data_IF_377653804642
#
_entry.id   IF_377653804642
#
_cell.length_a   1.000
_cell.length_b   1.000
_cell.length_c   1.000
_cell.angle_alpha   90.00
_cell.angle_beta   90.00
_cell.angle_gamma   90.00
#
_symmetry.space_group_name_H-M   'P 1'
#
loop_
_entity.id
_entity.type
_entity.pdbx_description
1 polymer ?
#
# COMPACT_ATOMS: atom_id res chain seq x y z
N UNK A 1 14.78 -4.86 -21.33
CA UNK A 1 14.73 -3.69 -22.69
C UNK A 1 13.32 -3.07 -22.71
N UNK A 2 12.53 -3.98 -23.50
CA UNK A 2 11.28 -4.11 -23.93
C UNK A 2 10.16 -3.19 -22.90
N UNK A 3 10.37 -3.51 -21.31
CA UNK A 3 9.28 -2.97 -20.92
C UNK A 3 9.42 -1.61 -20.56
N UNK A 4 11.00 -0.80 -20.08
CA UNK A 4 11.75 0.37 -20.16
C UNK A 4 11.01 1.11 -21.43
N UNK A 5 11.61 0.79 -22.41
CA UNK A 5 11.40 1.21 -23.61
C UNK A 5 9.70 1.72 -23.93
N UNK A 6 8.87 0.73 -23.65
CA UNK A 6 7.66 1.30 -23.85
C UNK A 6 7.07 2.24 -22.84
N UNK A 7 7.50 2.27 -21.82
CA UNK A 7 7.50 3.14 -20.46
C UNK A 7 7.68 4.63 -21.07
N UNK A 8 9.11 4.80 -21.45
CA UNK A 8 9.72 5.69 -22.14
C UNK A 8 8.78 6.42 -23.23
N UNK A 9 8.17 5.54 -24.06
CA UNK A 9 7.83 6.01 -25.33
C UNK A 9 6.21 6.51 -25.20
N UNK A 10 5.63 5.52 -24.02
CA UNK A 10 4.22 6.66 -23.81
C UNK A 10 3.92 7.48 -22.67
N UNK A 11 5.22 7.37 -21.74
CA UNK A 11 5.61 8.89 -20.97
C UNK A 11 5.91 10.11 -21.40
N UNK A 12 6.23 10.49 -22.87
CA UNK A 12 6.09 11.70 -23.58
C UNK A 12 7.99 12.38 -22.84
N UNK A 13 9.02 11.33 -22.80
CA UNK A 13 9.81 11.32 -21.92
C UNK A 13 11.12 12.07 -22.98
N UNK A 14 11.44 13.01 -22.58
CA UNK A 14 12.38 14.25 -23.23
C UNK A 14 13.80 13.82 -23.01
N UNK A 15 13.88 13.22 -21.98
CA UNK A 15 15.25 12.98 -21.62
C UNK A 15 15.29 12.03 -20.15
N UNK A 16 16.54 10.73 -20.71
CA UNK A 16 16.72 9.57 -19.49
C UNK A 16 18.16 9.99 -18.64
N UNK A 17 17.86 9.60 -17.40
CA UNK A 17 18.67 9.78 -16.54
C UNK A 17 18.65 8.52 -16.34
N UNK A 18 19.86 7.80 -16.02
CA UNK A 18 20.34 6.40 -15.46
C UNK A 18 21.70 6.08 -14.60
N UNK A 19 21.50 5.30 -13.75
CA UNK A 19 22.71 4.81 -12.83
C UNK A 19 23.26 2.96 -13.51
N UNK A 20 24.45 3.23 -13.57
CA UNK A 20 24.82 1.68 -14.44
C UNK A 20 25.95 2.38 -15.38
N UNK A 21 26.79 0.77 -15.99
CA UNK A 21 27.19 0.99 -17.34
C UNK A 21 26.39 0.34 -18.25
N UNK A 22 24.75 -0.01 -18.57
CA UNK A 22 24.06 -0.26 -19.50
C UNK A 22 23.57 1.05 -19.69
N UNK A 23 23.55 2.20 -20.96
CA UNK A 23 22.74 3.06 -21.39
C UNK A 23 21.54 2.69 -21.76
N UNK A 24 20.25 3.12 -21.90
CA UNK A 24 19.00 2.87 -22.25
C UNK A 24 19.31 3.12 -23.85
N UNK A 25 18.66 2.28 -24.70
CA UNK A 25 18.31 2.46 -25.98
C UNK A 25 18.05 3.85 -26.06
N UNK A 26 17.21 4.59 -25.48
CA UNK A 26 16.66 5.34 -25.83
C UNK A 26 17.69 6.60 -25.63
N UNK A 27 17.23 7.58 -26.28
CA UNK A 27 18.06 8.97 -26.43
C UNK A 27 17.05 10.82 -26.71
N UNK A 28 17.45 11.35 -25.92
CA UNK A 28 18.66 11.86 -25.23
C UNK A 28 18.91 10.62 -23.35
N UNK A 29 19.83 10.68 -23.59
CA UNK A 29 20.28 9.80 -21.94
C UNK A 29 21.07 10.57 -21.36
N UNK A 30 21.63 10.45 -19.82
CA UNK A 30 22.78 10.90 -19.32
C UNK A 30 23.06 10.04 -18.17
N UNK A 31 24.31 9.91 -17.66
CA UNK A 31 24.32 9.05 -16.59
C UNK A 31 24.13 10.18 -15.54
N UNK A 32 23.46 9.80 -14.27
CA UNK A 32 23.61 10.35 -13.04
C UNK A 32 24.48 11.05 -12.67
N UNK A 33 25.87 10.81 -13.16
CA UNK A 33 26.95 11.15 -12.76
C UNK A 33 27.52 12.36 -13.75
N UNK A 34 27.32 12.33 -15.31
CA UNK A 34 27.60 13.43 -15.91
C UNK A 34 26.61 14.36 -15.82
N UNK A 35 24.74 14.45 -15.10
CA UNK A 35 24.07 15.29 -14.57
C UNK A 35 24.72 16.16 -13.85
N UNK A 36 25.12 15.38 -12.81
CA UNK A 36 25.31 16.26 -11.49
C UNK A 36 26.94 16.98 -12.11
N UNK A 37 27.46 16.25 -12.60
CA UNK A 37 28.93 17.25 -13.38
C UNK A 37 28.84 18.49 -13.84
N UNK A 38 27.34 18.39 -14.91
CA UNK A 38 27.03 19.54 -15.65
C UNK A 38 26.42 20.57 -14.90
N UNK A 39 25.91 20.01 -14.03
CA UNK A 39 24.92 21.10 -12.73
C UNK A 39 25.80 21.83 -11.95
N UNK A 40 26.96 21.00 -11.66
CA UNK A 40 28.31 21.87 -11.04
C UNK A 40 29.10 22.61 -11.86
N UNK A 41 29.20 22.82 -12.80
CA UNK A 41 29.43 23.59 -13.99
C UNK A 41 28.84 25.05 -14.12
N UNK A 42 27.66 24.84 -14.13
CA UNK A 42 26.50 26.04 -13.96
C UNK A 42 26.84 27.24 -13.30
N UNK A 43 27.25 28.45 -13.93
CA UNK A 43 27.82 29.49 -13.11
C UNK A 43 26.25 30.35 -13.21
N UNK A 44 25.93 30.72 -11.70
CA UNK A 44 25.23 31.67 -11.83
C UNK A 44 23.45 31.59 -10.86
N UNK A 45 22.80 32.20 -10.20
CA UNK A 45 21.75 31.54 -9.50
C UNK A 45 20.84 30.75 -10.18
N UNK A 46 20.47 29.60 -9.89
CA UNK A 46 19.95 28.91 -10.00
C UNK A 46 17.94 29.56 -9.96
N UNK A 47 17.04 29.94 -11.31
CA UNK A 47 15.89 30.73 -11.42
C UNK A 47 15.44 29.59 -12.16
N UNK A 48 13.99 28.93 -11.39
CA UNK A 48 13.68 28.05 -11.88
C UNK A 48 12.88 28.67 -12.98
N UNK A 49 12.38 27.73 -14.24
CA UNK A 49 11.38 28.27 -15.18
C UNK A 49 10.05 28.62 -14.68
N UNK A 50 9.14 29.32 -14.90
CA UNK A 50 8.16 29.30 -15.14
C UNK A 50 7.20 27.91 -15.34
N UNK A 51 6.53 27.07 -14.52
CA UNK A 51 5.89 25.82 -15.07
C UNK A 51 4.34 26.46 -14.94
N UNK A 52 3.63 25.58 -16.39
CA UNK A 52 2.42 25.51 -15.99
C UNK A 52 1.76 24.19 -14.88
N UNK A 53 0.91 25.15 -13.91
CA UNK A 53 0.47 23.70 -13.13
C UNK A 53 -0.22 23.02 -13.53
N UNK A 54 -0.95 23.20 -14.76
CA UNK A 54 -1.37 21.86 -15.51
C UNK A 54 -0.71 21.13 -15.86
N UNK A 55 0.62 21.48 -16.51
CA UNK A 55 1.77 20.66 -17.01
C UNK A 55 1.59 19.49 -16.38
N UNK A 56 1.99 18.34 -17.16
CA UNK A 56 2.10 16.89 -16.59
C UNK A 56 3.62 16.96 -15.64
N UNK A 57 3.28 16.71 -14.69
CA UNK A 57 5.08 16.85 -13.56
C UNK A 57 5.22 15.27 -13.63
N UNK A 58 4.23 14.27 -13.59
CA UNK A 58 4.57 12.81 -13.26
C UNK A 58 3.64 11.82 -13.68
N UNK A 59 4.34 10.54 -14.61
CA UNK A 59 3.74 9.60 -14.70
C UNK A 59 4.41 8.12 -13.86
N UNK A 60 3.22 7.66 -13.46
CA UNK A 60 3.04 6.72 -11.79
C UNK A 60 2.83 5.30 -13.25
N UNK A 61 3.13 3.96 -12.93
CA UNK A 61 3.06 2.99 -13.90
C UNK A 61 2.53 2.11 -12.70
N UNK A 62 1.12 1.89 -12.51
CA UNK A 62 0.47 0.75 -11.91
C UNK A 62 0.35 -0.70 -12.44
N UNK A 63 0.66 -1.94 -11.75
CA UNK A 63 0.00 -2.76 -12.37
C UNK A 63 -1.45 -3.04 -12.39
N UNK A 64 -2.02 -2.80 -13.71
CA UNK A 64 -3.48 -3.19 -14.05
C UNK A 64 -4.00 -4.65 -13.79
N UNK A 65 -5.25 -4.50 -13.13
CA UNK A 65 -5.79 -5.91 -13.13
C UNK A 65 -5.79 -6.39 -14.31
N UNK A 66 -5.34 -6.24 -15.87
CA UNK A 66 -5.29 -7.07 -16.98
C UNK A 66 -3.93 -7.29 -17.20
N UNK A 67 -3.14 -6.98 -16.34
CA UNK A 67 -1.74 -7.84 -16.51
C UNK A 67 -0.62 -6.39 -17.18
N UNK A 68 -1.81 -5.32 -18.01
CA UNK A 68 -0.71 -4.17 -18.89
C UNK A 68 -0.25 -2.76 -17.80
N UNK A 69 0.33 -2.50 -17.73
CA UNK A 69 0.87 -1.17 -16.71
C UNK A 69 -0.16 -0.13 -17.66
N UNK A 70 -0.96 0.07 -16.16
CA UNK A 70 -1.47 1.94 -16.33
C UNK A 70 -1.06 2.93 -16.08
N UNK A 71 -1.14 3.67 -17.41
CA UNK A 71 -0.22 4.89 -16.80
C UNK A 71 -1.10 5.55 -16.21
N UNK A 72 -0.87 6.08 -14.93
CA UNK A 72 -1.12 7.27 -14.34
C UNK A 72 -0.77 8.77 -14.53
N UNK A 73 -1.80 9.39 -14.78
CA UNK A 73 -0.90 11.08 -15.25
C UNK A 73 -0.99 12.35 -13.67
N UNK A 74 -0.01 12.57 -13.33
CA UNK A 74 -0.03 13.78 -12.70
C UNK A 74 0.57 15.03 -12.68
N UNK A 75 -0.56 15.98 -12.76
CA UNK A 75 -0.26 17.34 -13.33
C UNK A 75 0.71 18.02 -11.29
N UNK A 76 1.41 19.23 -11.77
CA UNK A 76 2.19 19.80 -10.83
C UNK A 76 1.30 20.66 -9.46
N UNK A 77 -0.07 20.89 -10.50
CA UNK A 77 -0.94 21.33 -9.48
C UNK A 77 -1.92 20.34 -8.80
N UNK A 78 -1.77 19.18 -8.95
CA UNK A 78 -2.05 17.61 -8.20
C UNK A 78 -1.48 17.55 -7.10
N UNK A 79 -0.23 17.46 -7.18
CA UNK A 79 0.93 16.95 -6.62
C UNK A 79 1.03 18.23 -4.94
N UNK A 80 1.02 19.44 -6.06
CA UNK A 80 1.26 20.92 -5.05
C UNK A 80 -0.04 20.66 -4.25
N UNK A 81 -0.98 20.68 -4.58
CA UNK A 81 -2.15 20.44 -3.37
C UNK A 81 -2.29 19.28 -2.41
N UNK A 82 -1.62 17.67 -2.93
CA UNK A 82 -1.60 16.82 -1.97
C UNK A 82 -0.60 17.39 -0.89
N UNK A 83 0.42 17.54 -1.64
CA UNK A 83 1.68 18.06 -0.48
C UNK A 83 1.08 19.05 0.82
N UNK A 84 0.77 20.27 0.01
CA UNK A 84 -0.08 21.35 0.93
C UNK A 84 -0.48 21.02 2.19
N UNK A 85 -2.06 19.84 1.61
CA UNK A 85 -2.82 18.86 2.54
C UNK A 85 -1.88 18.15 3.84
N UNK A 86 -1.05 17.58 2.75
CA UNK A 86 -0.13 16.64 4.36
C UNK A 86 0.85 17.78 5.05
N UNK A 87 1.06 18.35 4.52
CA UNK A 87 2.16 19.47 4.90
C UNK A 87 1.31 20.07 6.04
N UNK A 88 -0.51 20.76 5.86
CA UNK A 88 -0.86 21.65 7.16
C UNK A 88 -1.45 20.90 7.93
N UNK A 89 -1.30 19.87 8.12
CA UNK A 89 -1.79 18.35 9.56
C UNK A 89 -0.57 17.99 9.96
N UNK A 90 0.49 18.13 9.40
CA UNK A 90 1.80 17.47 10.30
C UNK A 90 2.98 18.48 10.33
N UNK A 91 2.69 19.65 9.54
CA UNK A 91 4.40 20.20 9.59
C UNK A 91 4.89 20.05 11.14
N UNK A 92 4.49 20.26 12.42
CA UNK A 92 4.77 20.34 13.58
C UNK A 92 5.74 19.41 13.74
N UNK A 93 5.03 18.02 13.48
CA UNK A 93 5.93 17.13 13.67
C UNK A 93 7.71 16.49 12.58
N UNK A 94 7.47 17.00 11.34
CA UNK A 94 8.49 17.05 10.57
C UNK A 94 9.41 18.01 11.22
N UNK A 95 9.57 19.00 11.58
CA UNK A 95 10.70 20.53 11.79
C UNK A 95 11.87 19.86 12.66
N UNK A 96 12.82 19.94 12.08
CA UNK A 96 14.43 19.43 12.28
C UNK A 96 14.22 17.78 12.65
N UNK A 97 13.69 17.23 11.86
CA UNK A 97 13.66 15.75 12.10
C UNK A 97 14.57 14.72 10.55
N UNK A 98 14.07 13.86 10.79
CA UNK A 98 15.08 13.55 9.80
C UNK A 98 14.61 11.83 8.82
N UNK A 99 13.97 12.06 7.52
CA UNK A 99 12.70 10.90 7.56
C UNK A 99 13.69 9.62 6.92
N UNK A 100 13.33 8.75 7.27
CA UNK A 100 13.40 7.01 7.29
C UNK A 100 12.42 6.45 6.55
N UNK A 101 12.75 5.31 5.41
CA UNK A 101 11.66 5.02 4.90
C UNK A 101 12.07 3.55 4.56
N UNK A 102 10.87 2.83 4.80
CA UNK A 102 10.99 1.44 4.33
C UNK A 102 10.20 0.75 2.89
N UNK A 103 9.66 2.32 2.34
CA UNK A 103 8.70 2.24 1.05
C UNK A 103 9.58 2.91 0.06
N UNK A 104 9.74 2.19 -1.47
CA UNK A 104 10.28 3.07 -2.61
C UNK A 104 9.43 3.96 -2.76
N UNK A 105 10.31 4.96 -3.43
CA UNK A 105 9.80 6.23 -4.22
C UNK A 105 9.19 6.05 -5.24
N UNK A 106 9.19 4.63 -6.03
CA UNK A 106 8.42 4.01 -7.49
C UNK A 106 7.38 4.28 -7.26
N UNK A 107 6.50 4.48 -6.31
CA UNK A 107 5.16 4.44 -5.77
C UNK A 107 4.63 6.09 -5.34
N UNK A 108 3.66 6.30 -6.09
CA UNK A 108 3.23 7.82 -5.21
C UNK A 108 3.27 7.93 -3.67
N UNK A 109 3.09 7.24 -2.95
CA UNK A 109 3.22 7.07 -1.49
C UNK A 109 4.81 7.47 -1.22
N UNK A 110 5.04 7.28 -1.61
CA UNK A 110 6.76 6.87 -0.97
C UNK A 110 7.30 8.10 -1.93
N UNK A 111 7.19 8.61 -3.28
CA UNK A 111 7.47 9.56 -3.89
C UNK A 111 7.08 11.20 -2.95
N UNK A 112 5.39 11.13 -2.34
CA UNK A 112 5.24 12.06 -1.78
C UNK A 112 5.75 12.44 -0.01
N UNK A 113 5.97 11.37 0.88
CA UNK A 113 6.26 11.09 2.02
C UNK A 113 7.85 11.19 2.07
N UNK A 114 8.30 10.75 1.21
CA UNK A 114 9.69 9.67 0.94
C UNK A 114 10.55 11.16 0.84
N UNK A 115 10.18 11.88 -0.39
CA UNK A 115 10.57 12.77 -1.29
C UNK A 115 10.40 14.19 -1.67
N UNK A 116 8.83 14.09 -2.18
CA UNK A 116 8.68 15.41 -2.48
C UNK A 116 8.21 16.22 -0.96
N UNK A 117 7.88 16.01 -0.23
CA UNK A 117 7.32 16.55 1.01
C UNK A 117 8.82 17.16 1.99
N UNK A 118 9.88 15.95 2.20
CA UNK A 118 11.05 16.68 2.80
C UNK A 118 11.74 17.65 1.97
N UNK A 119 11.69 17.60 0.55
CA UNK A 119 12.34 18.21 0.02
C UNK A 119 11.58 19.88 0.26
N UNK A 120 10.02 19.84 -0.36
CA UNK A 120 9.29 21.28 0.00
C UNK A 120 9.68 22.05 1.68
N UNK A 121 9.96 20.57 2.48
CA UNK A 121 9.77 21.07 4.31
C UNK A 121 11.50 21.77 4.28
N UNK A 122 12.38 21.14 3.76
CA UNK A 122 13.72 21.66 4.08
C UNK A 122 13.79 20.53 4.73
N UNK A 123 13.85 19.17 5.34
CA UNK A 123 14.09 18.17 5.73
C UNK A 123 14.99 16.94 5.52
N UNK A 124 16.11 16.70 5.71
CA UNK A 124 16.76 15.48 5.23
C UNK A 124 16.41 14.22 5.57
N UNK A 125 16.09 13.40 4.37
CA UNK A 125 15.61 12.41 4.18
C UNK A 125 16.50 11.10 3.84
N UNK A 126 16.62 9.83 4.42
CA UNK A 126 17.66 8.92 4.14
C UNK A 126 17.59 8.23 2.82
N UNK A 127 18.70 8.44 1.80
CA UNK A 127 19.04 7.90 0.64
C UNK A 127 18.42 6.20 -0.09
N UNK A 128 18.69 5.23 0.89
CA UNK A 128 18.32 4.35 1.27
C UNK A 128 17.09 3.90 1.54
N UNK A 129 16.28 2.86 1.27
CA UNK A 129 15.29 2.12 2.20
C UNK A 129 15.85 1.38 3.34
N UNK A 130 15.05 1.05 3.89
CA UNK A 130 15.30 -0.33 5.26
C UNK A 130 14.58 -1.20 4.69
N UNK A 131 14.97 -2.13 4.47
CA UNK A 131 14.60 -3.26 4.52
C UNK A 131 13.74 -4.34 5.40
N UNK A 132 14.83 -4.13 6.80
CA UNK A 132 14.56 -5.04 7.78
C UNK A 132 14.46 -4.02 9.60
N UNK A 133 13.71 -4.34 10.18
CA UNK A 133 13.64 -3.48 11.27
C UNK A 133 15.13 -3.43 12.14
N UNK A 134 15.87 -4.40 12.16
CA UNK A 134 17.50 -4.41 12.74
C UNK A 134 17.95 -2.99 11.93
N UNK A 135 18.30 -3.12 10.99
CA UNK A 135 18.58 -1.36 10.17
C UNK A 135 17.86 -0.65 11.45
N UNK A 136 16.78 -0.40 11.35
CA UNK A 136 16.21 0.73 12.07
C UNK A 136 16.78 1.03 13.22
N UNK A 137 16.58 -0.14 13.98
CA UNK A 137 17.29 0.17 15.37
C UNK A 137 19.27 0.55 15.22
N UNK A 138 19.74 -0.12 14.14
CA UNK A 138 21.07 0.23 13.78
C UNK A 138 21.04 1.93 13.96
N UNK A 139 20.41 2.30 12.69
CA UNK A 139 20.15 3.61 12.44
C UNK A 139 20.01 4.56 13.89
N UNK A 140 18.89 4.32 14.50
CA UNK A 140 18.71 5.10 15.74
C UNK A 140 19.89 4.73 16.70
N UNK A 141 20.75 3.79 17.11
CA UNK A 141 21.81 3.67 17.68
C UNK A 141 22.98 4.52 16.94
N UNK A 142 22.97 5.09 15.86
CA UNK A 142 24.26 5.60 14.95
C UNK A 142 24.35 6.74 15.42
N UNK A 143 22.43 7.69 15.93
CA UNK A 143 22.01 8.97 15.70
C UNK A 143 21.57 8.95 17.04
N UNK A 144 22.05 9.04 18.24
CA UNK A 144 21.43 9.30 19.06
C UNK A 144 21.06 10.72 19.26
N UNK A 145 19.70 10.61 19.69
CA UNK A 145 19.01 12.23 19.87
C UNK A 145 18.62 12.82 18.95
N UNK A 146 18.77 11.94 17.58
CA UNK A 146 18.60 12.83 16.72
C UNK A 146 16.76 12.83 15.97
N UNK A 147 16.06 13.63 15.70
CA UNK A 147 14.49 13.41 15.64
C UNK A 147 14.70 12.27 14.32
N UNK A 148 13.52 11.82 14.06
CA UNK A 148 13.26 11.37 12.82
C UNK A 148 12.04 11.04 13.00
N UNK A 149 11.28 10.34 11.21
CA UNK A 149 10.11 10.35 11.53
C UNK A 149 10.19 8.93 9.96
N UNK A 150 9.66 7.93 10.11
CA UNK A 150 9.54 6.67 9.58
C UNK A 150 8.19 7.01 8.15
N UNK A 151 8.15 6.57 7.30
CA UNK A 151 7.49 6.27 6.27
C UNK A 151 7.63 4.70 5.40
N UNK A 152 6.41 4.09 6.36
CA UNK A 152 6.57 1.98 6.01
C UNK A 152 5.38 1.86 5.68
N UNK A 153 5.17 0.50 5.30
CA UNK A 153 4.07 -0.12 5.38
C UNK A 153 3.77 -1.25 6.04
N UNK A 154 2.17 -1.36 5.92
CA UNK A 154 1.81 -2.32 6.75
C UNK A 154 2.58 -4.16 6.78
N UNK A 155 3.42 -4.50 5.59
CA UNK A 155 4.11 -5.63 5.45
C UNK A 155 5.93 -5.21 6.15
N UNK A 156 5.92 -4.34 6.33
CA UNK A 156 7.17 -4.05 7.63
C UNK A 156 6.85 -4.33 8.77
N UNK A 157 5.43 -3.21 8.99
CA UNK A 157 5.39 -2.98 10.22
C UNK A 157 4.60 -4.31 11.37
N UNK A 158 4.13 -5.22 10.36
CA UNK A 158 3.71 -6.17 10.98
C UNK A 158 4.52 -7.32 11.27
N UNK A 159 5.89 -7.39 10.75
CA UNK A 159 7.46 -8.14 10.87
C UNK A 159 8.21 -7.54 11.99
N UNK A 160 7.92 -6.46 12.69
CA UNK A 160 8.48 -5.99 13.60
C UNK A 160 8.75 -7.10 14.71
N UNK A 161 9.69 -7.36 15.76
CA UNK A 161 10.15 -8.50 16.21
C UNK A 161 9.33 -7.76 18.24
N UNK A 162 8.42 -8.48 18.83
CA UNK A 162 8.29 -7.55 20.03
C UNK A 162 9.83 -7.08 21.20
N UNK A 163 10.32 -7.81 20.74
CA UNK A 163 12.18 -7.76 21.53
C UNK A 163 12.60 -6.93 21.50
N UNK A 164 12.47 -6.16 19.48
CA UNK A 164 13.42 -4.94 19.59
C UNK A 164 13.36 -3.55 20.73
N UNK A 165 14.62 -3.05 21.02
CA UNK A 165 14.56 -2.10 21.69
C UNK A 165 13.56 -0.96 21.53
N UNK A 166 12.96 -0.41 22.84
CA UNK A 166 12.18 0.85 22.10
C UNK A 166 12.66 2.54 21.81
N UNK A 167 12.28 2.34 20.08
CA UNK A 167 12.96 3.54 20.19
C UNK A 167 12.04 5.00 19.65
N UNK A 168 12.00 5.72 20.01
CA UNK A 168 11.39 7.64 19.53
C UNK A 168 11.68 7.97 18.50
N UNK A 169 9.92 7.81 18.05
CA UNK A 169 9.80 8.23 16.59
C UNK A 169 8.69 9.38 16.68
N UNK A 170 8.97 10.53 16.22
CA UNK A 170 7.95 11.65 16.19
C UNK A 170 6.74 11.19 15.69
N UNK A 171 6.74 10.81 14.21
CA UNK A 171 5.56 10.43 13.44
C UNK A 171 6.03 9.11 13.25
N UNK A 172 4.91 8.79 12.24
CA UNK A 172 5.27 7.30 11.93
C UNK A 172 4.03 7.28 10.88
N UNK A 173 4.35 7.20 9.60
CA UNK A 173 3.60 6.53 8.46
C UNK A 173 2.99 5.28 8.15
N UNK A 174 1.46 4.83 7.73
CA UNK A 174 1.45 3.55 6.82
C UNK A 174 0.60 3.79 5.70
N UNK A 175 0.63 3.21 4.82
CA UNK A 175 0.27 2.85 3.53
C UNK A 175 0.32 1.67 2.88
N UNK A 176 -0.48 1.21 1.46
CA UNK A 176 -0.40 0.74 0.28
C UNK A 176 -1.21 -0.60 1.20
N UNK A 177 -1.82 -1.02 1.88
CA UNK A 177 -2.43 -2.11 2.64
C UNK A 177 -3.29 -1.76 3.72
N UNK A 178 -3.94 -2.33 4.26
CA UNK A 178 -4.48 -2.73 5.65
C UNK A 178 -3.55 -2.62 6.69
N UNK A 179 -3.16 -1.86 7.50
CA UNK A 179 -2.54 -2.31 8.76
C UNK A 179 -3.36 -3.62 9.75
N UNK A 180 -2.96 -4.52 10.59
CA UNK A 180 -3.48 -5.22 11.61
C UNK A 180 -3.71 -4.54 12.89
N UNK A 181 -4.73 -4.38 13.42
CA UNK A 181 -4.48 -3.68 14.63
C UNK A 181 -3.30 -3.27 16.09
N UNK A 182 -2.87 -5.08 15.77
CA UNK A 182 -2.20 -5.65 16.60
C UNK A 182 -0.52 -5.02 16.28
N UNK A 183 -0.64 -4.44 14.95
CA UNK A 183 0.62 -4.03 14.81
C UNK A 183 0.90 -2.84 15.09
N UNK A 184 -0.17 -2.13 14.61
CA UNK A 184 -0.09 -0.77 14.68
C UNK A 184 -0.03 -0.13 16.39
N UNK A 185 -0.40 -1.31 17.24
CA UNK A 185 -0.38 -1.20 18.71
C UNK A 185 1.21 -1.62 19.09
N UNK A 186 1.57 -2.43 18.12
CA UNK A 186 3.18 -2.92 18.74
C UNK A 186 3.93 -2.03 18.41
N UNK A 187 3.93 -1.49 17.10
CA UNK A 187 4.40 -0.32 16.91
C UNK A 187 4.09 0.90 17.32
N UNK A 188 3.17 1.05 17.97
CA UNK A 188 3.54 2.45 19.42
C UNK A 188 4.36 2.05 20.39
N UNK A 189 4.23 0.89 20.54
CA UNK A 189 4.69 0.28 21.98
C UNK A 189 6.42 0.35 21.71
N UNK A 190 6.98 0.05 20.11
CA UNK A 190 8.55 0.17 19.88
C UNK A 190 8.97 1.49 20.09
N UNK A 191 8.04 2.29 19.16
CA UNK A 191 8.64 3.34 18.48
C UNK A 191 7.57 4.12 19.06
N UNK A 192 6.88 4.83 20.00
CA UNK A 192 5.88 5.48 20.98
C UNK A 192 5.26 6.48 19.94
N UNK A 193 5.27 6.33 18.69
CA UNK A 193 3.65 6.97 18.10
C UNK A 193 2.95 5.58 17.48
N UNK A 194 1.86 6.00 17.31
CA UNK A 194 0.83 5.22 16.93
C UNK A 194 0.72 5.80 15.25
N UNK A 195 0.72 4.47 14.52
CA UNK A 195 0.58 4.89 13.14
C UNK A 195 -0.44 5.58 12.49
N UNK A 196 -0.04 6.90 11.80
CA UNK A 196 -0.60 7.39 11.02
C UNK A 196 -0.83 6.57 9.52
N UNK A 197 -1.96 5.98 9.87
CA UNK A 197 -3.06 5.45 8.51
C UNK A 197 -3.17 6.36 7.17
N UNK A 198 -2.64 6.37 5.89
CA UNK A 198 -3.21 6.69 4.96
C UNK A 198 -3.99 6.04 3.68
N UNK A 199 -4.79 6.33 3.63
CA UNK A 199 -5.81 5.85 2.94
C UNK A 199 -6.29 6.18 1.18
N UNK A 200 -5.73 5.98 0.02
CA UNK A 200 -5.77 6.47 -1.20
C UNK A 200 -5.14 5.25 -1.98
N UNK A 201 -4.81 5.63 -3.23
CA UNK A 201 -4.59 5.24 -4.66
C UNK A 201 -3.59 5.97 -5.02
N UNK A 202 -2.74 5.21 -6.48
CA UNK A 202 -2.14 6.31 -7.13
C UNK A 202 -2.93 7.19 -8.57
N UNK A 203 -4.51 6.51 -8.42
CA UNK A 203 -5.27 7.22 -9.55
C UNK A 203 -5.52 8.26 -8.45
N UNK A 204 -6.72 8.28 -6.87
CA UNK A 204 -7.08 9.61 -6.26
C UNK A 204 -6.37 9.97 -5.32
N UNK A 205 -4.68 10.05 -5.06
CA UNK A 205 -4.29 10.76 -4.37
C UNK A 205 -4.35 9.69 -3.10
N UNK A 206 -4.24 10.82 -1.88
CA UNK A 206 -4.60 10.48 -0.22
C UNK A 206 -6.43 10.60 -0.82
N UNK A 207 -7.33 10.01 0.18
CA UNK A 207 -8.32 10.12 0.26
C UNK A 207 -8.91 10.67 1.60
N UNK A 208 -8.29 9.43 2.92
CA UNK A 208 -8.46 9.83 4.11
C UNK A 208 -7.11 9.53 5.07
N UNK A 209 -7.31 9.65 6.39
CA UNK A 209 -6.27 9.05 7.54
C UNK A 209 -6.89 9.04 8.46
N UNK A 210 -6.28 8.31 8.94
CA UNK A 210 -6.48 7.60 11.00
C UNK A 210 -5.42 7.27 11.76
N UNK A 211 -5.40 7.02 13.06
CA UNK A 211 -4.45 6.57 14.05
C UNK A 211 -5.72 5.87 15.23
N UNK A 212 -5.34 4.28 14.40
CA UNK A 212 -6.14 3.05 15.18
C UNK A 212 -6.05 3.00 17.01
N UNK A 213 -6.13 4.02 17.87
CA UNK A 213 -6.66 3.66 19.06
C UNK A 213 -7.60 2.24 19.63
N UNK A 214 -8.49 1.91 18.66
CA UNK A 214 -9.18 0.91 18.70
C UNK A 214 -9.39 0.67 17.58
N UNK A 215 -9.96 -0.67 17.57
CA UNK A 215 -10.00 -1.77 16.30
C UNK A 215 -11.13 -1.16 15.26
N UNK A 216 -11.85 -0.63 15.54
CA UNK A 216 -13.21 0.27 14.94
C UNK A 216 -12.82 2.15 14.59
N UNK A 217 -11.91 2.40 14.02
CA UNK A 217 -12.06 3.77 13.94
C UNK A 217 -11.80 4.07 12.66
N UNK A 218 -13.53 4.83 12.08
CA UNK A 218 -13.59 5.47 10.54
C UNK A 218 -12.14 6.33 10.48
N UNK A 219 -12.54 6.22 8.96
CA UNK A 219 -11.22 6.91 8.35
C UNK A 219 -12.16 8.47 8.47
N UNK A 220 -11.07 9.69 8.26
CA UNK A 220 -11.43 11.15 8.86
C UNK A 220 -11.27 11.57 7.39
N UNK A 221 -11.40 12.06 6.10
CA UNK A 221 -11.29 12.80 4.81
C UNK A 221 -10.20 13.78 5.19
N UNK A 222 -9.25 13.66 4.04
CA UNK A 222 -8.07 14.48 4.09
C UNK A 222 -8.98 16.13 3.68
N UNK A 223 -8.47 17.04 4.19
CA UNK A 223 -8.96 18.91 4.11
C UNK A 223 -9.07 18.77 2.48
N UNK A 224 -10.45 19.17 1.97
CA UNK A 224 -10.33 19.58 0.97
C UNK A 224 -11.19 18.28 0.28
N UNK A 225 -11.30 17.38 0.45
CA UNK A 225 -11.41 15.87 0.29
C UNK A 225 -12.74 15.73 0.72
N UNK A 226 -13.66 15.29 -0.52
CA UNK A 226 -15.14 15.14 -0.31
C UNK A 226 -15.64 13.39 -0.13
N UNK A 227 -16.42 12.37 0.41
CA UNK A 227 -16.55 11.40 0.54
C UNK A 227 -18.04 11.88 -0.08
N UNK A 228 -18.80 10.57 -0.57
CA UNK A 228 -20.62 10.53 -0.51
C UNK A 228 -20.48 8.55 -0.92
N UNK A 229 -21.78 7.75 -0.65
CA UNK A 229 -22.12 6.53 -0.77
C UNK A 229 -22.58 7.07 -2.05
N UNK A 230 -22.51 6.26 -2.98
CA UNK A 230 -22.99 5.59 -3.84
C UNK A 230 -23.81 4.59 -4.32
N UNK A 231 -24.36 4.41 -6.23
CA UNK A 231 -25.06 2.63 -5.90
C UNK A 231 -24.57 1.78 -5.12
N UNK A 232 -24.92 0.50 -4.56
CA UNK A 232 -24.08 -0.39 -4.11
C UNK A 232 -23.00 0.22 -2.75
N UNK A 233 -23.18 0.66 -2.41
CA UNK A 233 -22.61 1.65 -1.16
C UNK A 233 -20.93 1.92 -1.76
N UNK A 234 -21.16 2.27 -3.29
CA UNK A 234 -19.82 2.91 -3.76
C UNK A 234 -19.00 3.99 -3.30
N UNK A 235 -17.96 4.50 -3.04
CA UNK A 235 -17.02 5.49 -2.96
C UNK A 235 -17.44 6.32 -4.32
N UNK A 236 -17.98 7.59 -3.85
CA UNK A 236 -17.98 8.77 -4.92
C UNK A 236 -17.16 9.43 -4.24
N UNK A 237 -16.40 10.05 -5.26
CA UNK A 237 -14.80 10.89 -4.73
C UNK A 237 -14.60 12.10 -5.55
N UNK A 238 -14.87 13.23 -4.54
CA UNK A 238 -14.07 14.79 -5.31
C UNK A 238 -13.03 15.28 -4.51
N UNK A 239 -12.18 15.47 -4.95
CA UNK A 239 -10.84 15.80 -4.61
C UNK A 239 -9.80 16.87 -5.21
N UNK A 240 -9.13 17.89 -4.84
CA UNK A 240 -7.94 18.71 -5.59
C UNK A 240 -6.86 17.78 -6.21
N UNK A 241 -6.92 16.71 -5.64
CA UNK A 241 -5.90 15.88 -6.43
C UNK A 241 -6.27 15.11 -7.50
N UNK A 242 -7.48 15.39 -8.11
CA UNK A 242 -8.13 14.51 -9.14
C UNK A 242 -8.06 15.58 -10.28
N UNK A 243 -7.58 15.23 -10.97
CA UNK A 243 -7.39 16.00 -12.58
C UNK A 243 -8.72 16.78 -12.81
N UNK A 244 -10.08 16.62 -12.61
CA UNK A 244 -10.96 17.39 -12.62
C UNK A 244 -11.64 17.16 -11.40
N UNK A 245 -12.96 18.86 -11.58
CA UNK A 245 -13.46 18.79 -10.02
C UNK A 245 -14.74 17.98 -9.68
N UNK A 246 -15.06 16.94 -10.85
CA UNK A 246 -16.32 15.54 -10.89
C UNK A 246 -16.07 14.85 -10.10
N UNK A 247 -17.19 14.02 -9.73
CA UNK A 247 -17.09 12.92 -8.77
C UNK A 247 -16.90 11.83 -9.63
N UNK A 248 -15.86 11.02 -9.28
CA UNK A 248 -15.01 9.97 -9.09
C UNK A 248 -15.36 8.72 -8.95
N UNK A 249 -16.16 7.54 -9.93
CA UNK A 249 -16.60 6.41 -8.99
C UNK A 249 -15.45 5.85 -8.01
N UNK A 250 -15.20 5.08 -7.62
CA UNK A 250 -14.21 4.43 -6.79
C UNK A 250 -14.49 2.94 -6.91
N UNK A 251 -13.24 2.21 -6.99
CA UNK A 251 -13.85 0.43 -6.60
C UNK A 251 -14.05 0.48 -4.93
N UNK A 252 -13.37 1.20 -4.57
CA UNK A 252 -14.15 0.94 -2.83
C UNK A 252 -15.30 1.21 -2.24
N UNK A 253 -15.77 0.60 -1.85
CA UNK A 253 -17.05 0.11 -0.38
C UNK A 253 -17.33 1.23 0.52
N UNK A 254 -17.95 2.09 1.02
CA UNK A 254 -17.71 2.64 2.24
C UNK A 254 -19.05 2.48 2.92
N UNK A 255 -19.17 3.31 4.23
CA UNK A 255 -20.17 3.42 5.62
C UNK A 255 -19.74 4.88 5.96
N UNK A 256 -20.64 5.59 5.52
CA UNK A 256 -20.38 6.82 6.27
C UNK A 256 -21.11 6.75 8.04
N UNK A 257 -20.07 7.37 8.74
CA UNK A 257 -20.36 7.31 9.94
C UNK A 257 -20.45 9.01 10.63
N UNK A 258 -21.08 9.10 11.43
CA UNK A 258 -20.81 10.65 12.51
C UNK A 258 -19.67 11.12 12.66
N UNK A 259 -18.74 10.18 12.48
CA UNK A 259 -16.78 10.64 12.58
C UNK A 259 -16.44 10.26 11.03
N UNK A 260 -16.80 10.20 10.36
CA UNK A 260 -16.05 10.03 9.01
C UNK A 260 -16.46 9.04 8.29
N UNK A 261 -15.90 7.44 7.86
CA UNK A 261 -16.12 6.21 6.83
C UNK A 261 -15.61 5.44 7.72
N UNK A 262 -15.94 3.88 6.75
CA UNK A 262 -15.55 2.99 6.95
C UNK A 262 -15.63 2.62 5.40
N UNK A 263 -14.11 1.66 5.45
CA UNK A 263 -14.20 0.75 4.45
C UNK A 263 -14.99 -0.56 4.37
N UNK A 264 -15.84 -0.65 3.74
CA UNK A 264 -16.53 -2.03 3.11
C UNK A 264 -16.07 -3.44 3.04
N UNK A 265 -14.80 -3.07 1.69
CA UNK A 265 -13.74 -3.68 0.80
C UNK A 265 -14.38 -3.04 -0.57
N UNK A 266 -13.60 -3.52 -1.65
CA UNK A 266 -13.94 -3.11 -2.74
C UNK A 266 -14.94 -3.76 -3.48
N UNK A 267 -15.37 -3.53 -4.94
CA UNK A 267 -16.38 -3.73 -5.05
C UNK A 267 -15.44 -4.98 -6.60
N UNK A 268 -14.26 -4.66 -7.38
CA UNK A 268 -14.13 -6.20 -7.87
C UNK A 268 -13.78 -6.74 -7.20
N UNK A 269 -13.78 -6.98 -5.64
CA UNK A 269 -13.17 -8.01 -5.23
C UNK A 269 -14.96 -8.84 -4.74
N UNK A 270 -15.87 -8.71 -5.19
CA UNK A 270 -16.87 -9.33 -5.30
C UNK A 270 -17.44 -10.00 -6.15
N UNK A 271 -17.78 -11.09 -5.62
CA UNK A 271 -18.00 -12.15 -6.81
C UNK A 271 -19.43 -12.91 -6.86
N UNK A 272 -20.18 -13.24 -7.73
CA UNK A 272 -21.52 -13.39 -7.86
C UNK A 272 -21.42 -14.99 -7.85
N UNK A 273 -21.51 -16.02 -6.77
CA UNK A 273 -21.63 -17.60 -6.71
C UNK A 273 -23.01 -17.92 -6.39
N UNK A 274 -23.31 -18.79 -6.97
CA UNK A 274 -24.67 -19.42 -7.00
C UNK A 274 -25.80 -18.03 -6.81
N UNK A 275 -25.71 -17.26 -7.74
CA UNK A 275 -26.70 -16.33 -7.75
C UNK A 275 -26.55 -14.95 -6.33
N UNK A 276 -25.54 -15.72 -5.22
CA UNK A 276 -25.09 -14.25 -4.46
C UNK A 276 -23.75 -13.71 -4.46
N UNK A 277 -23.97 -12.59 -3.71
CA UNK A 277 -22.63 -11.71 -4.10
C UNK A 277 -22.22 -11.93 -2.80
N UNK A 278 -21.07 -12.20 -3.10
CA UNK A 278 -19.75 -12.73 -2.12
C UNK A 278 -18.70 -11.81 -2.04
N UNK A 279 -18.48 -11.32 -0.26
CA UNK A 279 -17.32 -10.14 -1.00
C UNK A 279 -15.91 -10.98 -0.16
N UNK A 280 -15.21 -10.78 -1.27
CA UNK A 280 -13.73 -11.73 -0.85
C UNK A 280 -13.02 -11.19 0.09
N UNK A 281 -13.21 -10.14 0.48
CA UNK A 281 -12.72 -9.12 1.67
C UNK A 281 -12.91 -9.67 3.00
N UNK A 282 -14.47 -10.08 2.90
CA UNK A 282 -15.21 -10.58 4.25
C UNK A 282 -14.85 -11.83 4.53
N UNK A 283 -14.23 -12.65 3.57
CA UNK A 283 -14.05 -14.04 4.15
C UNK A 283 -12.77 -13.90 4.59
N UNK A 284 -11.92 -13.04 3.55
CA UNK A 284 -10.61 -12.97 4.52
C UNK A 284 -10.37 -12.61 5.85
N UNK A 285 -11.31 -11.48 5.98
CA UNK A 285 -11.69 -11.22 7.33
C UNK A 285 -11.65 -12.02 8.38
N UNK A 286 -13.07 -12.73 7.96
CA UNK A 286 -13.45 -14.15 9.11
C UNK A 286 -12.31 -14.82 9.39
N UNK A 287 -11.83 -15.27 8.21
CA UNK A 287 -10.25 -16.17 7.94
C UNK A 287 -9.49 -15.68 9.48
N UNK A 288 -9.23 -14.56 8.74
CA UNK A 288 -7.69 -13.77 9.69
C UNK A 288 -8.35 -13.69 11.43
N UNK A 289 -9.58 -13.71 11.61
CA UNK A 289 -10.30 -13.78 12.56
C UNK A 289 -10.07 -15.34 13.92
N UNK A 290 -9.82 -16.19 13.12
CA UNK A 290 -9.45 -17.35 13.65
C UNK A 290 -8.27 -17.45 14.55
N UNK A 291 -8.30 -18.21 15.59
CA UNK A 291 -6.86 -18.09 15.80
C UNK A 291 -6.20 -18.97 15.05
N UNK A 292 -6.27 -19.74 14.22
CA UNK A 292 -5.07 -21.30 13.97
C UNK A 292 -4.83 -20.18 12.43
N UNK A 293 -5.40 -19.03 12.23
CA UNK A 293 -4.62 -18.22 10.92
C UNK A 293 -4.41 -16.77 10.92
N UNK A 294 -3.21 -16.73 10.70
CA UNK A 294 -2.72 -15.27 10.71
C UNK A 294 -2.75 -14.93 9.11
N UNK A 295 -2.63 -15.10 8.39
CA UNK A 295 -3.21 -14.22 7.01
C UNK A 295 -3.35 -14.85 6.09
N UNK A 296 -4.90 -14.45 5.57
CA UNK A 296 -5.69 -15.09 4.48
C UNK A 296 -5.81 -14.18 3.46
N UNK A 297 -5.57 -15.08 1.97
CA UNK A 297 -6.26 -14.42 0.99
C UNK A 297 -7.11 -15.77 -0.37
N UNK A 298 -7.99 -14.71 -0.19
CA UNK A 298 -9.67 -16.03 -0.71
C UNK A 298 -9.60 -15.50 -2.25
N UNK A 299 -10.04 -16.67 -3.20
CA UNK A 299 -9.98 -16.31 -4.77
C UNK A 299 -11.02 -16.85 -4.92
N UNK A 300 -11.63 -16.86 -6.25
CA UNK A 300 -12.22 -17.82 -7.12
C UNK A 300 -11.78 -19.01 -7.66
N UNK A 301 -12.73 -19.86 -7.48
CA UNK A 301 -11.38 -20.96 -8.72
C UNK A 301 -12.82 -21.61 -9.38
N UNK A 302 -12.14 -22.05 -10.45
CA UNK A 302 -13.56 -23.51 -11.40
C UNK A 302 -13.39 -24.61 -10.76
N UNK A 303 -14.27 -25.40 -10.33
CA UNK A 303 -13.99 -26.95 -9.86
C UNK A 303 -14.63 -27.45 -10.86
N UNK A 304 -14.78 -28.21 -11.90
CA UNK A 304 -15.50 -28.19 -13.09
C UNK A 304 -16.23 -26.95 -13.79
N UNK A 305 -17.37 -26.89 -13.96
CA UNK A 305 -18.34 -26.61 -14.31
C UNK A 305 -18.84 -25.40 -13.05
N UNK A 306 -18.51 -25.55 -11.87
CA UNK A 306 -19.08 -24.50 -10.80
C UNK A 306 -17.85 -23.63 -10.50
N UNK A 307 -17.78 -22.39 -9.87
CA UNK A 307 -17.28 -21.58 -9.45
C UNK A 307 -17.64 -21.46 -7.54
N UNK A 308 -16.08 -21.98 -6.49
CA UNK A 308 -15.83 -22.39 -6.05
C UNK A 308 -15.09 -20.72 -5.27
N UNK A 309 -15.03 -21.14 -4.13
CA UNK A 309 -14.09 -20.21 -3.20
C UNK A 309 -12.58 -21.06 -2.74
N UNK A 310 -11.33 -20.91 -2.49
CA UNK A 310 -10.25 -21.32 -2.76
C UNK A 310 -9.56 -19.99 -1.25
N UNK A 311 -8.92 -20.71 -0.66
CA UNK A 311 -8.37 -19.71 0.74
C UNK A 311 -6.98 -20.26 0.32
N UNK A 312 -5.83 -19.47 0.22
CA UNK A 312 -4.44 -19.27 0.49
C UNK A 312 -4.01 -18.79 2.36
N UNK A 313 -3.57 -19.47 2.94
CA UNK A 313 -3.49 -19.50 4.26
C UNK A 313 -1.72 -19.09 4.71
N UNK A 314 -1.31 -18.18 5.52
CA UNK A 314 -0.50 -18.86 6.86
C UNK A 314 -1.28 -18.78 8.06
N UNK A 315 -0.68 -19.98 8.23
CA UNK A 315 -0.89 -20.35 9.59
C UNK A 315 0.03 -19.64 10.92
N UNK A 316 -1.33 -19.53 12.27
CA UNK A 316 -0.65 -19.50 13.82
C UNK A 316 0.59 -20.81 13.84
N UNK A 317 1.33 -20.39 14.91
CA UNK A 317 1.64 -21.71 15.60
C UNK A 317 0.87 -22.95 15.91
N UNK A 318 -0.47 -22.20 16.84
CA UNK A 318 -1.47 -23.27 17.12
C UNK A 318 -2.33 -23.80 15.45
N UNK A 319 -2.67 -23.31 14.57
CA UNK A 319 -2.69 -23.58 12.79
C UNK A 319 -1.85 -24.61 12.50
N UNK A 320 -0.66 -23.92 12.18
CA UNK A 320 0.41 -25.10 12.15
C UNK A 320 0.23 -26.75 12.49
N UNK A 321 0.45 -26.57 14.07
CA UNK A 321 0.28 -27.57 14.77
C UNK A 321 -1.29 -28.46 14.36
N UNK A 322 -2.40 -28.08 14.62
CA UNK A 322 -3.65 -28.54 13.87
C UNK A 322 -3.43 -28.93 12.68
N UNK A 323 -2.92 -27.97 11.81
CA UNK A 323 -2.57 -28.68 10.41
C UNK A 323 -2.18 -30.21 10.08
N UNK A 324 -0.92 -29.78 11.18
CA UNK A 324 -0.40 -31.32 11.14
C UNK A 324 -0.97 -32.26 11.73
N UNK A 325 -1.75 -32.33 12.75
CA UNK A 325 -2.67 -33.21 13.36
C UNK A 325 -3.78 -33.89 12.77
N UNK A 326 -4.65 -32.72 11.99
CA UNK A 326 -5.75 -33.45 11.28
C UNK A 326 -5.43 -33.42 10.15
N UNK A 327 -4.51 -33.01 8.94
CA UNK A 327 -4.19 -32.89 7.59
C UNK A 327 -5.36 -31.85 7.15
N UNK A 328 -5.08 -31.59 5.69
CA UNK A 328 -5.72 -30.41 4.97
C UNK A 328 -7.29 -30.42 5.22
N UNK A 329 -7.74 -31.85 4.70
CA UNK A 329 -9.44 -31.83 4.38
C UNK A 329 -9.95 -31.67 5.49
N UNK A 330 -9.52 -32.79 6.76
CA UNK A 330 -9.86 -32.35 7.90
C UNK A 330 -10.05 -30.65 8.57
N UNK A 331 -8.94 -29.92 8.38
CA UNK A 331 -8.69 -28.99 8.81
C UNK A 331 -8.97 -27.93 8.06
N UNK A 332 -9.84 -28.00 6.83
CA UNK A 332 -10.88 -27.22 5.76
C UNK A 332 -11.97 -27.26 6.75
N UNK A 333 -12.39 -28.85 6.61
CA UNK A 333 -13.46 -28.85 7.60
C UNK A 333 -13.90 -28.24 8.96
N UNK A 334 -12.89 -28.35 9.84
CA UNK A 334 -12.70 -28.04 11.49
C UNK A 334 -12.67 -25.94 10.78
N UNK A 335 -12.52 -25.37 9.68
CA UNK A 335 -12.39 -23.65 9.55
C UNK A 335 -14.00 -23.50 9.38
N UNK A 336 -14.05 -24.34 8.15
CA UNK A 336 -15.83 -24.10 7.91
C UNK A 336 -16.95 -24.02 8.85
N UNK A 337 -16.89 -24.87 9.54
CA UNK A 337 -17.66 -24.89 11.06
C UNK A 337 -17.57 -23.79 11.62
N UNK A 338 -16.29 -23.14 11.90
CA UNK A 338 -16.48 -21.85 12.65
C UNK A 338 -16.47 -20.99 11.92
N UNK A 339 -16.93 -20.90 10.62
CA UNK A 339 -17.34 -20.01 9.39
C UNK A 339 -18.50 -19.62 9.67
N UNK A 340 -19.36 -20.73 9.79
CA UNK A 340 -21.03 -20.85 9.22
C UNK A 340 -21.64 -19.72 10.39
N UNK A 341 -21.74 -19.80 11.26
CA UNK A 341 -22.19 -17.79 12.15
C UNK A 341 -21.97 -16.91 11.31
N UNK A 342 -20.92 -16.87 10.61
CA UNK A 342 -20.52 -15.61 10.22
C UNK A 342 -20.90 -15.11 8.95
N UNK A 343 -20.85 -16.75 7.64
CA UNK A 343 -20.81 -17.22 6.20
C UNK A 343 -21.55 -17.73 5.57
N UNK A 344 -22.35 -16.92 4.65
CA UNK A 344 -23.48 -18.13 4.03
C UNK A 344 -22.85 -19.55 3.46
N UNK A 345 -23.33 -20.56 3.31
CA UNK A 345 -22.74 -21.93 2.94
C UNK A 345 -21.89 -21.47 1.54
N UNK A 346 -22.16 -20.73 0.44
CA UNK A 346 -21.65 -20.37 -0.46
C UNK A 346 -20.21 -19.60 -0.57
N UNK A 347 -19.90 -19.57 0.45
CA UNK A 347 -18.79 -18.18 0.91
C UNK A 347 -17.94 -19.25 1.11
N UNK A 348 -18.02 -19.94 1.47
CA UNK A 348 -16.79 -21.00 2.76
C UNK A 348 -16.10 -21.45 1.75
N UNK A 349 -14.80 -21.37 1.90
CA UNK A 349 -13.99 -21.77 1.38
C UNK A 349 -14.31 -23.67 1.35
N UNK A 350 -13.87 -24.04 -0.29
CA UNK A 350 -13.77 -25.65 -0.61
C UNK A 350 -12.75 -26.07 -0.42
N UNK A 351 -11.75 -25.14 -1.25
CA UNK A 351 -10.21 -25.65 -0.99
C UNK A 351 -9.51 -24.67 -0.75
N UNK A 352 -8.21 -25.19 0.07
CA UNK A 352 -6.63 -24.35 0.76
C UNK A 352 -5.44 -25.12 0.20
N UNK A 353 -4.55 -24.07 0.61
CA UNK A 353 -3.43 -24.14 0.70
C UNK A 353 -2.96 -23.29 1.11
N UNK A 354 -1.44 -24.29 2.83
CA UNK A 354 -0.80 -23.65 3.27
C UNK A 354 0.55 -22.97 2.49
N UNK A 355 1.26 -21.58 3.28
CA UNK A 355 1.98 -21.22 2.44
C UNK A 355 2.68 -20.62 3.62
N UNK A 356 4.09 -20.65 3.80
CA UNK A 356 5.10 -20.07 4.60
C UNK A 356 4.80 -18.45 5.04
N UNK A 357 4.36 -18.07 4.04
CA UNK A 357 4.41 -17.03 3.75
C UNK A 357 3.77 -16.34 2.55
N UNK A 358 2.89 -15.20 2.90
CA UNK A 358 1.90 -14.80 1.70
C UNK A 358 2.84 -13.86 0.65
N UNK A 359 2.40 -14.97 -0.45
CA UNK A 359 3.19 -14.10 -1.77
C UNK A 359 3.19 -12.56 -2.11
N UNK A 360 3.83 -11.83 -1.89
CA UNK A 360 3.72 -10.35 -2.24
C UNK A 360 4.88 -10.11 -3.50
N UNK A 361 4.29 -8.88 -4.14
CA UNK A 361 5.21 -8.16 -5.28
C UNK A 361 5.90 -7.17 -4.62
N UNK A 362 7.09 -7.09 -5.07
CA UNK A 362 7.87 -5.74 -4.86
C UNK A 362 7.24 -4.48 -4.10
N UNK A 363 6.05 -3.97 -4.45
CA UNK A 363 5.23 -2.92 -3.63
C UNK A 363 4.08 -3.65 -2.57
N UNK A 364 4.62 -4.87 -1.96
CA UNK A 364 3.84 -5.33 -0.98
C UNK A 364 2.43 -5.58 -1.27
N UNK A 365 1.41 -6.29 -2.77
CA UNK A 365 0.98 -6.23 -3.04
C UNK A 365 0.85 -7.56 -3.33
N UNK A 366 -0.84 -8.31 -3.31
CA UNK A 366 -0.83 -9.79 -3.60
C UNK A 366 -0.54 -9.95 -5.16
N UNK A 367 -0.31 -10.90 -5.49
CA UNK A 367 -0.03 -11.32 -7.26
C UNK A 367 -1.00 -12.22 -7.38
N UNK A 368 -2.62 -12.24 -8.04
CA UNK A 368 -3.11 -13.14 -7.96
C UNK A 368 -3.05 -14.44 -8.80
N UNK A 369 -2.48 -13.88 -9.97
CA UNK A 369 -1.89 -15.34 -10.75
C UNK A 369 -1.26 -16.12 -9.83
N UNK A 370 -0.05 -15.73 -9.39
CA UNK A 370 0.85 -16.58 -8.45
C UNK A 370 -0.13 -17.26 -7.16
N UNK A 371 -1.15 -16.97 -6.61
CA UNK A 371 -1.76 -17.43 -5.54
C UNK A 371 -2.73 -18.47 -6.50
N UNK A 372 -3.30 -17.96 -8.05
CA UNK A 372 -3.99 -18.92 -8.30
C UNK A 372 -3.51 -20.06 -8.70
N UNK A 373 -1.97 -19.95 -9.34
CA UNK A 373 -1.26 -21.34 -9.43
C UNK A 373 -0.92 -22.38 -8.45
N UNK A 374 -1.27 -21.87 -7.48
CA UNK A 374 -1.00 -22.49 -5.81
C UNK A 374 -2.15 -23.72 -6.07
N UNK A 375 -2.77 -23.39 -6.38
CA UNK A 375 -4.31 -24.40 -6.69
C UNK A 375 -4.23 -25.36 -8.25
N UNK A 376 -3.08 -25.37 -8.80
CA UNK A 376 -3.33 -25.47 -10.31
C UNK A 376 -2.31 -27.30 -9.82
N UNK A 377 -1.33 -27.42 -8.41
CA UNK A 377 -0.36 -28.20 -7.94
C UNK A 377 -1.80 -28.92 -7.37
N UNK A 378 -1.51 -30.38 -7.48
CA UNK A 378 -2.25 -31.85 -7.08
C UNK A 378 -1.93 -31.19 -5.34
N UNK A 379 -2.82 -31.24 -4.10
CA UNK A 379 -2.46 -31.36 -2.92
C UNK A 379 -1.54 -32.63 -2.14
N UNK A 380 -0.63 -32.17 -2.18
CA UNK A 380 0.90 -33.26 -1.66
C UNK A 380 0.58 -33.84 -0.33
#
# INVERSE_FOLDING_TARGET
>A
ADRTEKILATGGVRMALYCGDLAPSWKPSLTVTEALRIGRRAEGPFVPAATDPHELAYVLFTSGSTGQPKAILKSQRQLDAELAVQWSLWHSQWQGGRVLATVSHQHIYGLLFRVLLPLCAGVPFASQNLEFPEQLCQWVADHPGEPWLLVSSPAFLTRLDPQLAAVGCRLLYSSGGPLPHAAALQSQQLFGSLPVEIYGSSETGGIGWRQRHQVQTPWTTLPGVEVRVGPDQGLLLRSPFLPTAEWLDCADRILMTGAGFELLGRQDRVVKLEEKRISLDEVEARLQALAEVESAAVLPLLQGQRQILGAVLVLSEAGASRWAELGPGRFLLALRQQLRPWLEPVALPRSVRRVEQMPVNAQGKRPWPQLKELFDEPLG
#
